data_IF_946667274071
#
_entry.id   IF_946667274071
#
_cell.length_a   1.000
_cell.length_b   1.000
_cell.length_c   1.000
_cell.angle_alpha   90.00
_cell.angle_beta   90.00
_cell.angle_gamma   90.00
#
_symmetry.space_group_name_H-M   'P 1'
#
loop_
_entity.id
_entity.type
_entity.pdbx_description
1 polymer ?
#
# COMPACT_ATOMS: atom_id res chain seq x y z
N UNK A 1 7.62 2.45 5.10
CA UNK A 1 6.60 2.49 5.42
C UNK A 1 6.23 2.67 6.76
N UNK A 2 5.85 4.31 6.70
CA UNK A 2 5.50 5.12 7.52
C UNK A 2 4.24 4.83 8.24
N UNK A 3 3.61 6.27 7.94
CA UNK A 3 1.86 5.89 8.43
C UNK A 3 1.45 5.59 6.65
N UNK A 4 1.79 4.85 5.91
CA UNK A 4 0.96 4.60 4.84
C UNK A 4 -0.24 4.16 5.06
N UNK A 5 -1.60 4.55 4.12
CA UNK A 5 -2.80 3.97 3.90
C UNK A 5 -2.74 2.42 3.23
N UNK A 6 -4.19 2.14 2.83
CA UNK A 6 -4.21 1.07 2.55
C UNK A 6 -3.70 1.11 1.02
N UNK A 7 -3.34 1.97 0.08
CA UNK A 7 -2.41 1.78 -0.84
C UNK A 7 -1.71 2.89 -0.88
N UNK A 8 -0.36 2.68 -1.94
CA UNK A 8 1.01 3.14 -1.75
C UNK A 8 1.11 3.51 -2.86
N UNK A 9 0.81 4.53 -3.92
CA UNK A 9 1.08 5.28 -4.62
C UNK A 9 2.42 5.91 -4.94
N UNK A 10 2.95 6.54 -4.08
CA UNK A 10 4.40 7.31 -4.03
C UNK A 10 5.59 6.80 -2.54
N UNK A 11 6.65 7.54 -2.94
CA UNK A 11 7.88 7.32 -2.51
C UNK A 11 8.24 8.34 -1.98
N UNK A 12 9.45 7.98 -0.48
CA UNK A 12 10.03 9.25 -0.50
C UNK A 12 11.53 9.25 -1.43
N UNK A 13 11.67 8.47 -2.23
CA UNK A 13 13.07 8.23 -2.57
C UNK A 13 12.70 7.11 -3.55
N UNK A 14 13.34 7.79 -5.01
CA UNK A 14 13.28 7.08 -6.26
C UNK A 14 14.77 6.43 -6.76
N UNK A 15 14.16 5.60 -8.06
CA UNK A 15 15.43 4.80 -8.40
C UNK A 15 14.99 5.19 -10.05
N UNK A 16 16.15 5.50 -10.61
CA UNK A 16 16.90 5.85 -12.08
C UNK A 16 16.36 4.31 -12.51
N UNK A 17 16.09 4.34 -14.18
CA UNK A 17 15.91 3.55 -14.85
C UNK A 17 17.34 2.95 -15.12
N UNK A 18 18.13 3.41 -15.16
CA UNK A 18 19.37 3.14 -15.26
C UNK A 18 20.29 2.14 -14.17
N UNK A 19 19.41 2.96 -12.59
CA UNK A 19 19.77 1.94 -11.63
C UNK A 19 19.22 0.71 -11.44
N UNK A 20 18.37 0.78 -11.91
CA UNK A 20 17.07 -0.57 -12.31
C UNK A 20 17.83 -1.91 -12.63
N UNK A 21 18.06 -1.01 -14.19
CA UNK A 21 18.75 -2.34 -15.05
C UNK A 21 20.27 -2.91 -14.25
N UNK A 22 20.77 -2.07 -13.88
CA UNK A 22 22.35 -2.23 -13.43
C UNK A 22 22.69 -3.00 -12.12
N UNK A 23 21.87 -2.70 -11.36
CA UNK A 23 21.08 -3.60 -10.17
C UNK A 23 20.72 -4.47 -10.19
N UNK A 24 19.84 -4.96 -11.58
CA UNK A 24 18.84 -5.71 -11.68
C UNK A 24 17.37 -5.88 -10.42
N UNK A 25 17.09 -4.72 -10.13
CA UNK A 25 16.21 -4.28 -8.79
C UNK A 25 14.75 -5.06 -9.81
N UNK A 26 14.22 -5.55 -8.74
CA UNK A 26 12.83 -6.30 -8.85
C UNK A 26 11.79 -5.54 -8.58
N UNK A 27 11.45 -4.82 -9.68
CA UNK A 27 9.76 -4.22 -9.32
C UNK A 27 9.07 -5.07 -9.60
N UNK A 28 7.81 -4.31 -8.78
CA UNK A 28 6.50 -5.11 -7.77
C UNK A 28 5.61 -4.15 -8.57
N UNK A 29 4.54 -4.54 -9.63
CA UNK A 29 3.70 -4.21 -10.13
C UNK A 29 2.79 -3.72 -9.65
N UNK A 30 1.91 -2.75 -10.05
CA UNK A 30 0.48 -2.21 -8.94
C UNK A 30 -0.73 -3.68 -9.15
N UNK A 31 -1.02 -2.80 -8.28
CA UNK A 31 -1.98 -4.38 -6.94
C UNK A 31 -1.66 -5.39 -6.82
N UNK A 32 -0.23 -4.79 -6.14
CA UNK A 32 0.49 -6.13 -5.36
C UNK A 32 0.29 -6.13 -3.71
N UNK A 33 0.10 -6.88 -2.99
CA UNK A 33 -0.22 -7.26 -1.63
C UNK A 33 1.19 -7.13 -0.97
N UNK A 34 1.44 -6.12 -0.15
CA UNK A 34 3.05 -6.46 0.14
C UNK A 34 2.75 -6.05 1.75
N UNK A 35 3.94 -6.85 2.78
CA UNK A 35 3.63 -6.92 4.22
C UNK A 35 4.91 -6.40 4.30
N UNK A 36 5.60 -5.84 5.57
CA UNK A 36 7.29 -5.75 6.01
C UNK A 36 7.07 -6.81 7.21
N UNK A 37 8.42 -7.04 7.29
CA UNK A 37 8.25 -8.33 7.99
C UNK A 37 9.63 -8.29 8.93
N UNK A 38 10.34 -7.46 8.89
CA UNK A 38 11.75 -6.60 9.73
C UNK A 38 11.89 -6.09 10.89
N UNK A 39 11.94 -4.82 10.26
CA UNK A 39 11.99 -3.32 11.01
C UNK A 39 10.48 -2.93 11.87
N UNK A 40 9.33 -3.70 10.71
CA UNK A 40 8.31 -3.45 11.52
C UNK A 40 7.32 -4.63 11.00
N UNK A 41 7.49 -5.53 11.52
CA UNK A 41 6.35 -6.67 11.37
C UNK A 41 4.96 -6.24 11.39
N UNK A 42 4.16 -6.64 9.92
CA UNK A 42 2.71 -6.67 9.82
C UNK A 42 1.73 -5.17 9.15
N UNK A 43 3.07 -4.46 8.79
CA UNK A 43 2.52 -3.79 8.00
C UNK A 43 1.82 -4.18 6.97
N UNK A 44 0.97 -4.07 6.25
CA UNK A 44 0.42 -4.29 4.86
C UNK A 44 0.13 -3.26 3.83
N UNK A 45 0.10 -3.31 2.93
CA UNK A 45 -0.38 -1.93 1.91
C UNK A 45 -0.75 -2.94 0.69
N UNK A 46 -1.17 -1.88 -0.62
CA UNK A 46 -1.50 -2.57 -1.82
C UNK A 46 -0.58 -1.45 -2.32
N UNK A 47 0.25 -1.96 -3.59
CA UNK A 47 0.89 -1.35 -4.13
C UNK A 47 0.04 -0.56 -5.61
N UNK A 48 -0.10 0.51 -5.80
CA UNK A 48 -0.81 1.72 -6.50
C UNK A 48 0.16 2.28 -7.40
N UNK A 49 0.73 1.79 -8.37
CA UNK A 49 1.97 2.03 -9.33
C UNK A 49 3.26 0.76 -9.53
N UNK A 50 3.96 1.19 -9.97
CA UNK A 50 4.78 0.19 -10.40
C UNK A 50 6.40 0.48 -8.96
N UNK A 51 6.48 -0.39 -8.34
CA UNK A 51 7.57 -0.03 -7.33
C UNK A 51 8.89 -0.75 -6.94
N UNK A 52 10.06 -0.11 -6.74
CA UNK A 52 10.51 -1.10 -6.15
C UNK A 52 10.56 -1.52 -4.40
N UNK A 53 11.22 -2.21 -3.86
CA UNK A 53 11.23 -2.34 -2.65
C UNK A 53 12.41 -2.66 -2.18
N UNK A 54 12.50 -2.78 -0.78
CA UNK A 54 13.84 -3.28 -0.06
C UNK A 54 13.86 -5.08 0.48
N UNK A 55 14.84 -5.52 0.84
CA UNK A 55 14.54 -6.93 1.20
C UNK A 55 14.31 -7.30 2.68
N UNK A 56 13.46 -6.16 2.86
CA UNK A 56 12.50 -6.08 4.23
C UNK A 56 11.07 -6.12 3.52
N UNK A 57 10.33 -5.91 2.60
CA UNK A 57 9.16 -5.95 1.96
C UNK A 57 8.87 -7.51 1.16
N UNK A 58 8.15 -8.20 1.88
CA UNK A 58 7.89 -9.57 1.28
C UNK A 58 6.58 -9.25 0.27
N UNK A 59 6.35 -9.78 -1.24
CA UNK A 59 5.54 -9.30 -2.31
C UNK A 59 4.70 -10.91 -2.33
N UNK A 60 3.25 -10.61 -1.89
CA UNK A 60 2.48 -11.82 -2.72
C UNK A 60 1.48 -11.57 -3.80
N UNK A 61 1.98 -12.32 -4.83
CA UNK A 61 1.23 -12.52 -5.63
C UNK A 61 0.20 -13.11 -5.99
N UNK A 62 -0.95 -12.52 -6.44
CA UNK A 62 -2.21 -13.50 -6.26
C UNK A 62 -2.25 -15.23 -7.47
N UNK A 63 -2.51 -15.81 -6.51
CA UNK A 63 -2.73 -16.82 -7.12
C UNK A 63 -3.75 -17.01 -7.61
N UNK A 64 -4.35 -17.65 -8.79
CA UNK A 64 -5.49 -17.68 -9.54
C UNK A 64 -6.71 -17.29 -9.11
N UNK A 65 -7.07 -18.02 -7.66
CA UNK A 65 -8.69 -18.11 -7.22
C UNK A 65 -8.10 -17.35 -5.87
N UNK A 66 -7.53 -16.25 -6.03
CA UNK A 66 -7.21 -15.57 -3.73
C UNK A 66 -7.65 -13.86 -4.49
N UNK A 67 -8.75 -13.28 -4.09
CA UNK A 67 -8.75 -12.23 -4.91
C UNK A 67 -7.77 -11.08 -4.04
N UNK A 68 -7.79 -9.91 -4.34
CA UNK A 68 -6.64 -8.94 -3.61
C UNK A 68 -7.18 -8.66 -2.33
N UNK A 69 -8.64 -8.27 -2.46
CA UNK A 69 -9.21 -7.97 -0.86
C UNK A 69 -9.27 -8.37 -0.14
N UNK A 70 -9.22 -10.14 -0.15
CA UNK A 70 -8.99 -11.13 0.77
C UNK A 70 -7.87 -11.25 1.64
N UNK A 71 -6.42 -11.29 0.20
CA UNK A 71 -5.42 -11.65 0.68
C UNK A 71 -4.89 -9.75 1.32
N UNK A 72 -5.30 -8.74 1.31
CA UNK A 72 -5.08 -8.07 2.63
C UNK A 72 -5.66 -7.79 3.43
N UNK A 73 -7.09 -8.34 3.54
CA UNK A 73 -7.88 -8.56 4.84
C UNK A 73 -7.16 -9.26 5.88
N UNK A 74 -6.83 -10.86 5.08
CA UNK A 74 -6.12 -12.00 5.84
C UNK A 74 -4.60 -11.36 6.22
N UNK A 75 -3.69 -10.60 5.83
CA UNK A 75 -2.35 -10.42 5.69
C UNK A 75 -2.49 -9.33 7.11
N UNK A 76 -3.68 -8.35 7.09
CA UNK A 76 -3.64 -7.19 8.09
C UNK A 76 -4.31 -7.59 9.47
N UNK A 77 -4.87 -9.09 9.27
CA UNK A 77 -5.87 -9.35 10.83
C UNK A 77 -4.73 -10.50 11.43
N UNK A 78 -4.29 -10.79 10.32
CA UNK A 78 -2.97 -12.19 10.95
C UNK A 78 -2.20 -11.41 12.33
N UNK A 79 -1.98 -12.29 12.72
CA UNK A 79 -1.23 -12.17 14.46
C UNK A 79 0.17 -13.02 14.03
N UNK A 80 0.98 -11.79 13.78
CA UNK A 80 2.36 -11.88 13.57
C UNK A 80 3.72 -12.43 14.53
N UNK A 81 2.60 -12.41 15.93
CA UNK A 81 3.38 -12.64 17.01
C UNK A 81 3.45 -14.36 17.26
N UNK A 82 2.24 -14.73 16.54
CA UNK A 82 2.01 -15.93 16.58
C UNK A 82 3.66 -16.62 15.81
N UNK A 83 4.02 -16.33 14.95
CA UNK A 83 5.26 -16.75 13.77
C UNK A 83 6.46 -16.61 14.48
N UNK A 84 6.92 -16.45 16.11
CA UNK A 84 8.18 -15.96 16.63
C UNK A 84 7.96 -17.62 17.78
N UNK A 85 8.91 -17.70 17.88
CA UNK A 85 10.10 -18.30 19.18
C UNK A 85 10.13 -17.76 19.84
N UNK A 86 9.20 -18.57 21.23
CA UNK A 86 9.34 -17.46 22.69
C UNK A 86 10.63 -17.09 23.54
N UNK A 87 11.92 -17.44 22.29
CA UNK A 87 13.09 -16.66 23.24
C UNK A 87 13.42 -15.31 22.92
N UNK A 88 12.97 -14.98 24.04
CA UNK A 88 13.48 -12.98 24.33
C UNK A 88 13.68 -12.03 23.71
N UNK A 89 13.30 -11.02 23.30
CA UNK A 89 14.06 -9.54 22.46
C UNK A 89 13.76 -9.73 20.91
N UNK A 90 12.60 -9.63 20.57
CA UNK A 90 12.29 -9.12 19.10
C UNK A 90 12.02 -10.71 18.60
N UNK A 91 11.30 -11.02 17.83
CA UNK A 91 10.48 -11.71 17.00
C UNK A 91 10.94 -11.86 15.36
N UNK A 92 12.62 -12.46 15.27
CA UNK A 92 12.88 -12.56 14.06
C UNK A 92 11.94 -12.92 12.73
N UNK A 93 11.00 -12.85 12.33
CA UNK A 93 10.21 -12.63 11.21
C UNK A 93 11.55 -12.48 9.95
N UNK A 94 11.14 -13.77 9.53
CA UNK A 94 12.10 -13.87 8.17
C UNK A 94 11.07 -13.94 7.35
N UNK A 95 12.02 -14.33 5.86
CA UNK A 95 11.47 -14.71 4.53
C UNK A 95 10.93 -16.34 4.74
N UNK A 96 11.72 -17.25 5.47
CA UNK A 96 11.01 -18.38 5.28
C UNK A 96 9.72 -18.76 6.69
N UNK A 97 9.88 -18.11 7.93
CA UNK A 97 8.54 -17.77 8.30
C UNK A 97 7.55 -17.07 7.70
N UNK A 98 7.87 -15.97 6.99
CA UNK A 98 6.15 -15.26 5.77
C UNK A 98 6.38 -16.72 5.17
N UNK A 99 7.01 -17.48 4.65
CA UNK A 99 6.34 -18.25 3.34
C UNK A 99 6.14 -19.72 4.11
N UNK A 100 6.16 -19.96 5.52
CA UNK A 100 5.65 -20.94 5.90
C UNK A 100 4.19 -20.82 6.97
N UNK A 101 4.05 -18.98 6.50
CA UNK A 101 2.59 -18.47 6.97
C UNK A 101 1.39 -19.61 7.17
N UNK A 102 0.69 -20.40 7.67
CA UNK A 102 -0.54 -20.50 7.67
C UNK A 102 -1.53 -19.58 6.37
N UNK A 103 -2.34 -20.29 5.86
CA UNK A 103 -3.27 -19.31 4.84
C UNK A 103 -4.63 -19.87 5.11
N UNK A 104 -5.90 -19.84 5.30
CA UNK A 104 -7.10 -19.98 5.36
C UNK A 104 -7.62 -20.20 4.06
N UNK A 105 -7.66 -20.73 3.19
CA UNK A 105 -8.31 -20.82 1.71
C UNK A 105 -9.66 -20.70 1.77
N UNK A 106 -10.47 -19.95 1.82
CA UNK A 106 -12.23 -20.41 1.69
C UNK A 106 -12.85 -20.75 0.34
N UNK A 107 -13.61 -21.04 0.37
CA UNK A 107 -14.65 -22.32 -0.40
C UNK A 107 -14.26 -20.50 -2.19
N UNK A 108 -14.85 -21.18 -3.13
CA UNK A 108 -14.75 -20.23 -4.41
C UNK A 108 -15.99 -19.10 -4.17
N UNK A 109 -17.30 -19.67 -3.58
CA UNK A 109 -18.45 -18.77 -3.68
C UNK A 109 -18.04 -17.75 -2.29
N UNK A 110 -17.73 -18.47 -1.52
CA UNK A 110 -17.28 -17.38 -0.58
C UNK A 110 -16.67 -16.20 -0.69
N UNK A 111 -15.12 -16.89 -1.71
CA UNK A 111 -14.37 -15.79 -2.37
C UNK A 111 -15.17 -14.35 -2.80
N UNK A 112 -16.44 -15.36 -3.55
CA UNK A 112 -16.24 -14.72 -4.72
C UNK A 112 -18.01 -13.83 -3.98
N UNK A 113 -18.47 -13.74 -3.27
CA UNK A 113 -19.20 -13.09 -2.39
C UNK A 113 -18.67 -12.00 -1.78
N UNK A 114 -17.46 -12.26 -1.01
CA UNK A 114 -16.51 -11.39 -0.26
C UNK A 114 -15.86 -10.18 -1.23
N UNK A 115 -15.37 -10.81 -2.45
CA UNK A 115 -14.77 -9.72 -3.48
C UNK A 115 -16.10 -9.00 -3.67
N UNK A 116 -17.50 -9.65 -4.30
CA UNK A 116 -18.17 -8.42 -4.73
C UNK A 116 -18.85 -7.27 -3.77
N UNK A 117 -19.05 -7.73 -2.30
CA UNK A 117 -19.57 -6.88 -1.24
C UNK A 117 -17.80 -5.89 -0.93
N UNK A 118 -16.36 -6.35 -1.33
CA UNK A 118 -15.31 -5.71 -0.62
C UNK A 118 -14.18 -4.94 -1.42
N UNK A 119 -14.88 -5.54 -2.75
CA UNK A 119 -14.32 -4.92 -3.93
C UNK A 119 -14.46 -3.11 -4.57
N UNK A 120 -16.10 -2.90 -4.30
CA UNK A 120 -16.35 -1.54 -4.14
C UNK A 120 -16.01 -0.93 -3.15
N UNK A 121 -15.77 -1.16 -1.83
CA UNK A 121 -14.89 -0.15 -0.84
C UNK A 121 -13.75 0.38 -0.95
N UNK A 122 -12.64 -1.09 -1.45
CA UNK A 122 -11.36 -0.68 -1.84
C UNK A 122 -11.13 0.12 -2.73
N UNK A 123 -11.95 0.35 -3.80
CA UNK A 123 -12.18 1.20 -5.15
C UNK A 123 -12.67 2.59 -4.53
N UNK A 124 -13.56 2.39 -3.32
CA UNK A 124 -13.30 3.84 -3.10
C UNK A 124 -12.67 4.52 -2.14
N UNK A 125 -11.83 3.51 -1.48
CA UNK A 125 -10.47 4.24 -0.45
C UNK A 125 -9.62 4.58 -1.74
N UNK A 126 -9.40 3.53 -2.45
CA UNK A 126 -8.13 4.34 -3.88
C UNK A 126 -8.75 5.55 -3.97
N UNK A 127 -10.09 5.58 -4.50
CA UNK A 127 -10.14 7.16 -5.34
C UNK A 127 -10.28 8.09 -4.24
N UNK A 128 -10.63 8.04 -3.24
CA UNK A 128 -10.42 8.87 -2.29
C UNK A 128 -8.71 9.45 -1.53
N UNK A 129 -7.92 8.29 -2.06
CA UNK A 129 -6.61 8.41 -1.39
C UNK A 129 -6.22 9.46 -2.71
N UNK A 130 -6.49 9.11 -3.83
CA UNK A 130 -5.77 10.29 -5.65
C UNK A 130 -6.54 11.38 -5.03
N UNK A 131 -8.18 11.55 -4.33
CA UNK A 131 -8.36 12.91 -4.24
C UNK A 131 -7.68 13.89 -3.15
N UNK A 132 -7.37 13.26 -2.08
CA UNK A 132 -7.02 13.93 -1.11
C UNK A 132 -5.73 14.17 -1.57
N UNK A 133 -4.81 13.35 -2.29
CA UNK A 133 -3.47 13.56 -2.87
C UNK A 133 -3.34 14.79 -3.71
N UNK A 134 -4.42 15.07 -4.34
CA UNK A 134 -4.98 16.18 -5.42
C UNK A 134 -5.15 17.59 -4.54
N UNK A 135 -6.18 17.18 -3.49
CA UNK A 135 -6.48 18.85 -3.35
C UNK A 135 -5.29 18.86 -2.25
N UNK A 136 -4.54 18.39 -1.87
CA UNK A 136 -3.01 18.79 -1.25
C UNK A 136 -2.25 19.51 -2.21
N UNK A 137 -2.37 18.78 -3.70
CA UNK A 137 -1.01 19.55 -4.01
C UNK A 137 -1.99 20.62 -4.57
N UNK A 138 -3.13 21.34 -5.15
CA UNK A 138 -3.55 22.29 -5.02
C UNK A 138 -3.51 23.16 -3.93
N UNK A 139 -3.59 22.75 -3.00
CA UNK A 139 -3.73 23.77 -1.64
C UNK A 139 -2.13 24.15 -1.56
N UNK A 140 -1.23 23.26 -1.77
CA UNK A 140 -0.02 23.85 -1.54
C UNK A 140 0.56 24.76 -2.64
N UNK A 141 -0.49 24.66 -3.74
CA UNK A 141 0.10 25.39 -5.20
C UNK A 141 -1.07 26.58 -4.91
N UNK A 142 -1.80 26.44 -4.12
CA UNK A 142 -2.70 27.79 -4.20
C UNK A 142 -2.15 28.84 -3.19
N UNK A 143 -2.22 28.28 -1.90
CA UNK A 143 -1.33 28.82 -0.44
C UNK A 143 -0.50 29.79 -0.76
N UNK A 144 0.81 29.74 -1.19
CA UNK A 144 1.69 31.11 -1.42
C UNK A 144 1.25 32.10 -1.76
N UNK A 145 0.50 31.98 -3.44
CA UNK A 145 -0.10 32.90 -3.94
C UNK A 145 -1.17 33.66 -3.70
N UNK A 146 -2.19 33.18 -2.77
CA UNK A 146 -3.09 33.97 -2.04
C UNK A 146 -2.11 34.40 -0.71
N UNK A 147 -1.34 33.90 0.00
CA UNK A 147 -0.19 34.71 1.02
C UNK A 147 0.37 35.96 0.24
N UNK A 148 0.98 35.93 -1.15
CA UNK A 148 1.56 36.81 -1.46
C UNK A 148 1.02 38.21 -2.08
N UNK A 149 -0.74 37.52 -1.87
CA UNK A 149 -1.41 38.31 -3.13
C UNK A 149 -1.31 38.87 -4.60
N UNK A 150 -0.94 37.52 -4.67
CA UNK A 150 -0.72 37.24 -6.36
C UNK A 150 -2.19 36.96 -6.72
N UNK A 151 -2.67 36.12 -5.98
CA UNK A 151 -4.47 35.35 -6.10
C UNK A 151 -4.85 36.37 -4.69
N UNK A 152 -6.30 36.91 -5.49
CA UNK A 152 -7.25 37.79 -4.41
C UNK A 152 -8.17 36.74 -4.46
N UNK A 153 -9.41 36.48 -3.42
CA UNK A 153 -10.63 36.12 -3.17
C UNK A 153 -11.98 36.61 -4.08
N UNK A 154 -11.33 37.86 -3.96
CA UNK A 154 -12.24 38.81 -4.91
C UNK A 154 -13.01 38.46 -6.26
N UNK A 155 -11.43 38.27 -6.73
CA UNK A 155 -11.52 38.03 -8.17
C UNK A 155 -12.24 36.69 -8.94
N UNK A 156 -12.81 35.87 -7.56
CA UNK A 156 -13.58 34.73 -7.85
C UNK A 156 -14.98 34.75 -7.43
N UNK A 157 -15.51 35.82 -6.67
CA UNK A 157 -16.51 36.37 -5.97
C UNK A 157 -17.48 36.95 -7.40
N UNK A 158 -17.19 37.00 -8.55
CA UNK A 158 -18.08 37.73 -9.61
C UNK A 158 -18.52 36.64 -10.67
N UNK A 159 -17.65 35.45 -10.46
CA UNK A 159 -18.36 34.09 -11.20
C UNK A 159 -19.21 33.25 -11.10
N UNK A 160 -20.31 34.16 -10.87
CA UNK A 160 -22.11 33.50 -10.76
C UNK A 160 -22.41 33.13 -12.39
#
# INVERSE_FOLDING_TARGET
MGSCGMFISDSSEYLTAESVERFNVRIVPSGTAILSFKLTVGRVAITDGEMATNEAIAHFKQANKVTLEYLYCYLKAFDYQSLGNTSSIATAVNSKTIKAMPFVMPDEKVLTDFHATTAPLFEQVRTKLAENARLAALRDALLPRLMSGELSVADFSDAK
#
